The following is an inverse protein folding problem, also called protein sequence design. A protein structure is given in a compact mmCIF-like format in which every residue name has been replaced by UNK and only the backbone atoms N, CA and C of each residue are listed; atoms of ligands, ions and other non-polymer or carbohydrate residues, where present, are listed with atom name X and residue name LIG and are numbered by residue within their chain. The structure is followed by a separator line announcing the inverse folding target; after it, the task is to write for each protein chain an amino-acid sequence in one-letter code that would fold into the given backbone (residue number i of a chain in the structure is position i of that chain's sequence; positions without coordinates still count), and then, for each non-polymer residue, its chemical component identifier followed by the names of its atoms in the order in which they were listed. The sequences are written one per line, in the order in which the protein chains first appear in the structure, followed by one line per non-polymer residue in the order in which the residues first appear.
data_IF_034338801082
#
_entry.id   IF_034338801082
#
_cell.length_a   1.000
_cell.length_b   1.000
_cell.length_c   1.000
_cell.angle_alpha   90.00
_cell.angle_beta   90.00
_cell.angle_gamma   90.00
#
_symmetry.space_group_name_H-M   'P 1'
#
loop_
_entity.id
_entity.type
_entity.pdbx_description
1 polymer ?
#
# COMPACT_ATOMS: atom_id res chain seq x y z
N UNK A 1 4.00 5.57 -51.23
CA UNK A 1 3.67 6.71 -50.42
C UNK A 1 3.23 6.27 -49.12
N UNK A 2 2.31 5.10 -49.36
CA UNK A 2 1.55 4.66 -47.82
C UNK A 2 2.46 3.39 -46.95
N UNK A 3 3.43 2.91 -47.88
CA UNK A 3 4.71 2.04 -46.97
C UNK A 3 5.86 2.97 -46.23
N UNK A 4 6.25 4.01 -46.70
CA UNK A 4 6.69 4.77 -46.30
C UNK A 4 6.55 4.89 -44.99
N UNK A 5 5.35 5.76 -44.83
CA UNK A 5 4.57 5.97 -43.43
C UNK A 5 4.59 5.03 -42.15
N UNK A 6 4.15 3.73 -42.84
CA UNK A 6 4.04 2.72 -42.07
C UNK A 6 5.38 2.16 -40.98
N UNK A 7 6.71 2.34 -42.05
CA UNK A 7 7.67 2.19 -41.73
C UNK A 7 8.01 3.26 -40.48
N UNK A 8 7.62 4.67 -40.27
CA UNK A 8 8.04 5.31 -39.43
C UNK A 8 7.14 5.40 -38.52
N UNK A 9 5.76 5.13 -38.70
CA UNK A 9 4.76 4.58 -37.53
C UNK A 9 5.52 3.80 -36.83
N UNK A 10 6.29 3.04 -37.41
CA UNK A 10 6.53 1.27 -36.44
C UNK A 10 7.60 1.53 -35.84
N UNK A 11 8.84 2.19 -36.14
CA UNK A 11 9.94 2.77 -35.60
C UNK A 11 9.58 3.73 -34.51
N UNK A 12 8.55 4.96 -34.75
CA UNK A 12 8.14 5.68 -33.37
C UNK A 12 7.46 4.64 -32.22
N UNK A 13 6.58 3.55 -32.49
CA UNK A 13 5.94 3.18 -31.33
C UNK A 13 6.98 2.31 -30.61
N UNK A 14 7.96 1.84 -31.56
CA UNK A 14 8.93 0.60 -30.96
C UNK A 14 9.98 1.78 -29.88
N UNK A 15 10.11 3.11 -30.49
CA UNK A 15 11.07 3.91 -29.40
C UNK A 15 10.59 4.28 -28.22
N UNK A 16 8.78 4.95 -28.39
CA UNK A 16 8.35 4.99 -27.53
C UNK A 16 8.11 3.95 -26.50
N UNK A 17 7.39 2.44 -26.85
CA UNK A 17 8.35 1.42 -25.94
C UNK A 17 9.45 1.40 -24.58
N UNK A 18 10.30 1.28 -26.22
CA UNK A 18 11.41 1.09 -25.33
C UNK A 18 11.72 1.97 -24.40
N UNK A 19 11.58 3.70 -24.35
CA UNK A 19 11.56 4.76 -23.75
C UNK A 19 10.71 4.14 -22.03
N UNK A 20 9.87 3.74 -22.67
CA UNK A 20 8.53 2.99 -21.51
C UNK A 20 9.29 2.06 -20.29
N UNK A 21 10.16 1.29 -21.15
CA UNK A 21 10.59 0.61 -20.47
C UNK A 21 12.29 0.19 -19.36
N UNK A 22 12.96 1.61 -19.87
CA UNK A 22 13.79 2.61 -19.12
C UNK A 22 13.71 3.25 -18.15
N UNK A 23 12.15 3.79 -18.38
CA UNK A 23 11.63 4.77 -16.91
C UNK A 23 11.21 3.73 -16.19
N UNK A 24 10.40 2.51 -16.45
CA UNK A 24 10.26 1.60 -15.13
C UNK A 24 11.30 0.86 -14.75
N UNK A 25 12.58 0.79 -14.68
CA UNK A 25 13.77 -0.11 -14.35
C UNK A 25 13.88 0.63 -13.18
N UNK A 26 14.20 1.98 -12.80
CA UNK A 26 14.81 2.83 -12.03
C UNK A 26 14.25 3.25 -10.48
N UNK A 27 13.18 1.49 -9.80
CA UNK A 27 13.26 2.06 -7.96
C UNK A 27 13.23 0.77 -7.58
N UNK A 28 14.78 0.28 -7.43
CA UNK A 28 15.03 -1.33 -6.65
C UNK A 28 16.61 -1.52 -6.66
N UNK A 29 16.77 -0.50 -5.75
CA UNK A 29 17.60 -1.03 -4.44
C UNK A 29 17.85 0.37 -3.34
N UNK A 30 17.23 0.45 -2.42
CA UNK A 30 17.66 1.28 -1.20
C UNK A 30 17.39 0.19 -0.05
N UNK A 31 18.00 -0.67 0.40
CA UNK A 31 18.19 -1.24 1.73
C UNK A 31 17.50 -0.15 3.02
N UNK A 32 16.43 -0.63 3.56
CA UNK A 32 16.36 0.35 4.35
C UNK A 32 15.97 -0.34 6.05
N UNK A 33 17.34 -0.94 6.73
CA UNK A 33 17.03 -0.92 7.53
C UNK A 33 16.42 -0.22 9.13
N UNK A 34 15.36 -0.53 9.60
CA UNK A 34 14.78 0.49 10.62
C UNK A 34 14.16 -0.29 11.86
N UNK A 35 15.40 -0.26 12.53
CA UNK A 35 14.97 0.18 14.12
C UNK A 35 14.33 0.81 14.58
N UNK A 36 13.04 0.93 14.27
CA UNK A 36 12.13 1.44 15.35
C UNK A 36 11.75 0.74 16.41
N UNK A 37 12.30 1.40 17.48
CA UNK A 37 11.35 1.72 18.53
C UNK A 37 10.97 1.61 18.72
N UNK A 38 9.61 1.45 19.29
CA UNK A 38 8.58 1.82 19.98
C UNK A 38 8.44 1.98 21.28
N UNK A 39 8.26 3.42 21.39
CA UNK A 39 8.07 4.15 22.92
C UNK A 39 6.74 3.98 22.74
N UNK A 40 5.79 2.90 23.85
CA UNK A 40 4.86 2.13 24.36
C UNK A 40 4.77 2.23 25.99
N UNK A 41 4.98 3.35 26.25
CA UNK A 41 4.19 3.60 27.65
C UNK A 41 3.24 2.96 27.89
N UNK A 42 3.18 2.00 28.28
CA UNK A 42 1.49 1.49 28.83
C UNK A 42 1.81 0.28 29.97
N UNK A 43 1.97 0.36 31.17
CA UNK A 43 1.83 -0.29 32.19
C UNK A 43 1.24 -1.57 32.09
N UNK A 44 1.48 -2.59 31.22
CA UNK A 44 0.58 -3.66 31.31
C UNK A 44 0.94 -4.75 32.54
N UNK A 45 -0.24 -5.21 33.60
CA UNK A 45 0.26 -5.78 34.50
C UNK A 45 0.10 -7.14 33.59
N UNK A 46 1.45 -8.06 34.08
CA UNK A 46 1.85 -9.34 33.63
C UNK A 46 0.90 -10.52 34.63
N UNK A 47 0.40 -11.11 34.03
CA UNK A 47 -0.16 -12.16 34.52
C UNK A 47 0.51 -13.19 33.56
N UNK A 48 1.10 -14.45 34.00
CA UNK A 48 1.41 -15.44 33.69
C UNK A 48 0.40 -16.60 33.12
N UNK A 49 1.32 -17.75 32.43
CA UNK A 49 0.55 -18.69 32.20
C UNK A 49 -1.03 -19.28 31.62
N UNK A 50 -0.63 -19.64 29.77
CA UNK A 50 -1.08 -20.85 29.76
C UNK A 50 -0.46 -20.74 28.28
N UNK A 51 0.67 -21.90 27.85
CA UNK A 51 1.33 -22.30 26.80
C UNK A 51 -0.13 -23.00 25.81
N UNK A 52 -0.47 -22.42 24.78
CA UNK A 52 -1.77 -23.39 24.05
C UNK A 52 -0.71 -23.51 22.41
N UNK A 53 -0.53 -24.54 22.35
CA UNK A 53 -0.26 -25.06 21.03
C UNK A 53 -0.63 -24.86 19.73
N UNK A 54 -0.47 -23.49 18.94
CA UNK A 54 -0.97 -23.48 17.62
C UNK A 54 -0.05 -23.05 16.80
N UNK A 55 -0.09 -24.21 15.47
CA UNK A 55 0.31 -24.14 14.24
C UNK A 55 1.19 -23.02 13.85
N UNK A 56 2.28 -22.90 13.46
CA UNK A 56 3.45 -21.70 12.93
C UNK A 56 2.40 -20.57 12.29
N UNK A 57 2.42 -19.55 13.49
CA UNK A 57 1.84 -18.40 13.05
C UNK A 57 2.38 -17.85 12.48
N UNK A 58 2.00 -17.59 10.74
CA UNK A 58 2.89 -16.55 9.68
C UNK A 58 2.73 -15.15 10.32
N UNK A 59 4.43 -14.54 9.91
CA UNK A 59 4.48 -13.38 10.78
C UNK A 59 3.39 -12.35 10.80
N UNK A 60 2.61 -12.21 11.66
CA UNK A 60 1.25 -10.83 11.92
C UNK A 60 2.42 -9.91 10.62
N UNK A 61 2.05 -9.63 9.55
CA UNK A 61 2.12 -8.89 8.71
C UNK A 61 1.83 -7.21 8.91
N UNK A 62 2.59 -5.95 9.39
CA UNK A 62 2.36 -4.95 9.78
C UNK A 62 0.94 -4.29 8.70
N UNK A 63 0.25 -3.32 9.14
CA UNK A 63 -0.70 -3.06 8.03
C UNK A 63 -0.35 -2.34 6.54
N UNK A 64 0.81 -1.81 7.30
CA UNK A 64 1.83 -1.63 5.99
C UNK A 64 2.29 -1.82 4.88
N UNK A 65 2.89 -3.27 5.48
CA UNK A 65 3.07 -4.48 5.00
C UNK A 65 1.98 -4.87 3.65
N UNK A 66 0.93 -5.05 4.42
CA UNK A 66 -0.18 -5.72 3.38
C UNK A 66 -0.35 -4.50 2.43
N UNK A 67 -0.32 -3.40 2.85
CA UNK A 67 -0.66 -2.35 1.93
C UNK A 67 0.30 -2.75 0.53
N UNK A 68 1.39 -2.45 1.07
CA UNK A 68 2.81 -3.05 -0.49
C UNK A 68 2.01 -4.02 -0.80
N UNK A 69 2.00 -5.16 -0.12
CA UNK A 69 1.37 -6.60 -1.13
C UNK A 69 0.43 -6.43 -1.82
N UNK A 70 -0.84 -5.06 -1.36
CA UNK A 70 -1.88 -5.36 -2.08
C UNK A 70 -1.34 -4.53 -3.27
N UNK A 71 -0.77 -3.26 -3.47
CA UNK A 71 0.03 -2.55 -4.27
C UNK A 71 0.43 -3.39 -5.35
N UNK A 72 1.72 -3.85 -4.87
CA UNK A 72 2.57 -4.68 -5.64
C UNK A 72 2.04 -5.90 -6.39
N UNK A 73 0.69 -6.69 -6.34
CA UNK A 73 0.12 -7.19 -6.45
C UNK A 73 -1.31 -7.04 -7.31
N UNK A 74 -1.72 -5.88 -7.19
CA UNK A 74 -2.79 -5.19 -8.12
C UNK A 74 -4.05 -6.13 -7.39
N UNK A 75 -3.82 -6.19 -6.18
CA UNK A 75 -4.98 -6.56 -5.49
C UNK A 75 -6.00 -5.82 -4.66
N UNK A 76 -7.37 -6.11 -4.79
CA UNK A 76 -8.50 -5.25 -3.63
C UNK A 76 -8.37 -6.17 -2.10
N UNK A 77 -8.50 -4.29 -1.53
CA UNK A 77 -8.53 -4.81 0.15
C UNK A 77 -9.41 -4.50 0.41
N UNK A 78 -9.78 -5.17 1.79
CA UNK A 78 -10.84 -5.08 2.98
C UNK A 78 -9.90 -4.63 4.29
N UNK A 79 -10.65 -2.93 4.25
CA UNK A 79 -10.19 -2.36 5.56
C UNK A 79 -11.20 -2.35 6.62
N UNK A 80 -11.00 -2.73 8.39
CA UNK A 80 -11.75 -2.27 8.83
C UNK A 80 -11.21 -0.62 9.53
N UNK A 81 -11.83 0.54 9.09
CA UNK A 81 -11.65 1.82 9.24
C UNK A 81 -12.10 2.61 10.31
N UNK A 82 -11.67 3.19 11.14
CA UNK A 82 -11.97 4.04 12.25
C UNK A 82 -12.94 5.35 12.00
N UNK A 83 -13.70 5.67 12.45
CA UNK A 83 -14.73 6.77 12.00
C UNK A 83 -14.04 7.73 12.92
N UNK A 84 -14.66 8.98 13.08
CA UNK A 84 -13.99 10.31 13.70
C UNK A 84 -15.03 10.29 15.06
N UNK A 85 -15.85 9.71 15.56
CA UNK A 85 -17.08 9.01 16.26
C UNK A 85 -16.10 7.82 17.27
N UNK A 86 -15.24 7.72 16.57
CA UNK A 86 -14.55 6.25 17.41
C UNK A 86 -15.04 4.66 16.79
N UNK A 87 -16.44 4.84 16.21
CA UNK A 87 -16.84 3.81 15.90
C UNK A 87 -15.75 2.92 14.50
N UNK A 88 -16.13 1.67 14.12
CA UNK A 88 -15.02 1.52 12.71
C UNK A 88 -16.54 1.30 11.82
N UNK A 89 -15.84 1.46 10.74
CA UNK A 89 -16.61 0.28 9.27
C UNK A 89 -15.70 0.01 8.21
N UNK A 90 -16.23 -1.19 8.02
CA UNK A 90 -16.34 -2.27 6.67
C UNK A 90 -16.31 -1.21 5.41
N UNK A 91 -14.45 -1.35 4.63
CA UNK A 91 -14.75 -0.74 3.15
C UNK A 91 -13.74 -1.78 2.41
N UNK A 92 -14.13 -1.63 1.29
CA UNK A 92 -13.49 -2.34 0.07
C UNK A 92 -13.04 -1.41 -1.04
N UNK A 93 -11.49 -1.55 -0.89
CA UNK A 93 -10.75 -0.16 -1.75
C UNK A 93 -10.22 -1.41 -2.85
N UNK A 94 -10.45 -0.26 -4.00
CA UNK A 94 -9.09 -0.77 -5.39
C UNK A 94 -8.21 -0.10 -5.74
N UNK A 95 -7.50 -0.27 -7.18
CA UNK A 95 -6.63 0.69 -7.59
C UNK A 95 -5.85 1.46 -6.46
N UNK A 96 -5.45 0.37 -5.34
CA UNK A 96 -4.64 1.91 -4.17
C UNK A 96 -3.51 1.90 -4.33
N UNK A 97 -2.69 2.78 -3.66
CA UNK A 97 -1.61 3.71 -3.38
C UNK A 97 -1.48 3.97 -2.37
N UNK A 98 0.19 4.56 -2.28
CA UNK A 98 0.56 5.27 -1.18
C UNK A 98 0.23 6.90 -1.91
N UNK A 99 -0.30 7.65 -0.82
CA UNK A 99 -0.54 9.55 -0.93
C UNK A 99 0.63 9.83 -0.74
N UNK A 100 1.59 10.01 -1.29
CA UNK A 100 3.19 10.79 -1.29
C UNK A 100 3.09 12.26 -1.41
N UNK A 101 2.11 12.58 -0.59
CA UNK A 101 2.12 14.04 -0.32
C UNK A 101 3.56 14.72 0.17
N UNK A 102 4.10 15.91 -0.10
CA UNK A 102 5.45 16.22 0.82
C UNK A 102 4.63 17.22 1.32
N UNK A 103 5.32 16.69 2.69
CA UNK A 103 5.88 17.74 3.43
C UNK A 103 6.81 18.64 4.08
N UNK A 104 6.66 19.18 5.21
CA UNK A 104 8.18 19.89 4.73
C UNK A 104 9.71 19.10 6.07
N UNK A 105 9.17 17.60 6.11
CA UNK A 105 9.53 16.88 6.94
C UNK A 105 9.81 15.86 5.98
N UNK A 106 9.57 15.61 4.47
CA UNK A 106 9.55 14.54 3.68
C UNK A 106 8.63 14.24 2.98
N UNK A 107 8.39 13.16 2.42
CA UNK A 107 7.20 11.95 1.97
C UNK A 107 7.10 10.69 3.32
N UNK A 108 5.95 11.35 3.93
CA UNK A 108 5.86 10.24 5.35
C UNK A 108 4.19 9.52 5.32
N UNK A 109 3.95 8.80 3.60
CA UNK A 109 3.09 7.70 3.26
C UNK A 109 1.77 7.59 3.86
N UNK A 110 1.75 8.62 5.06
CA UNK A 110 0.72 8.49 6.33
C UNK A 110 -0.98 7.99 5.42
N UNK A 111 -1.09 8.06 4.53
CA UNK A 111 -2.13 8.02 3.75
C UNK A 111 -2.38 7.27 2.53
N UNK A 112 -3.00 6.54 2.47
CA UNK A 112 -3.28 5.78 1.47
C UNK A 112 -4.57 6.27 0.13
N UNK A 113 -4.49 6.31 -1.34
CA UNK A 113 -5.94 6.66 -2.04
C UNK A 113 -6.25 5.32 -3.01
N UNK A 114 -7.62 5.28 -2.99
CA UNK A 114 -7.98 4.29 -3.59
C UNK A 114 -9.61 4.58 -4.00
N UNK A 115 -10.29 3.69 -4.83
CA UNK A 115 -11.30 3.83 -4.84
C UNK A 115 -12.37 2.99 -3.81
N UNK A 116 -13.09 3.59 -3.50
CA UNK A 116 -13.84 3.32 -2.41
C UNK A 116 -15.59 2.60 -2.79
N UNK A 117 -15.69 1.36 -2.94
CA UNK A 117 -16.82 0.65 -3.53
C UNK A 117 -18.26 1.65 -2.87
N UNK A 118 -17.50 1.63 -1.47
CA UNK A 118 -18.70 1.80 -0.67
C UNK A 118 -19.41 3.25 -0.94
N UNK A 119 -18.76 4.26 -1.49
CA UNK A 119 -19.26 5.52 -1.86
C UNK A 119 -19.16 5.91 -3.19
N UNK A 120 -18.69 4.77 -3.91
CA UNK A 120 -18.33 5.22 -5.83
C UNK A 120 -17.41 5.95 -6.28
N UNK A 121 -16.47 6.53 -5.54
CA UNK A 121 -15.64 7.79 -5.83
C UNK A 121 -14.29 7.57 -4.81
N UNK A 122 -12.86 7.62 -5.54
CA UNK A 122 -12.22 8.09 -4.59
C UNK A 122 -11.88 8.11 -3.59
N UNK A 123 -11.05 7.88 -2.62
CA UNK A 123 -10.89 8.64 -1.36
C UNK A 123 -9.30 8.53 -0.79
N UNK A 124 -9.33 9.20 0.16
CA UNK A 124 -7.70 9.26 0.80
C UNK A 124 -8.12 9.03 2.28
N UNK A 125 -7.39 7.60 2.81
CA UNK A 125 -7.73 7.12 4.37
C UNK A 125 -5.91 7.05 4.79
N UNK A 126 -6.31 7.35 6.00
CA UNK A 126 -4.84 7.44 7.01
C UNK A 126 -4.69 6.73 7.53
N UNK A 127 -3.35 6.08 7.45
CA UNK A 127 -3.07 4.76 7.39
C UNK A 127 -3.39 4.22 9.22
N UNK A 128 -2.73 5.43 10.36
CA UNK A 128 -3.14 5.14 11.49
C UNK A 128 -4.29 4.95 12.03
N UNK A 129 -5.69 4.95 11.31
CA UNK A 129 -6.93 4.69 11.67
C UNK A 129 -7.54 3.46 11.30
N UNK A 130 -6.86 2.90 10.02
CA UNK A 130 -6.90 1.35 9.92
C UNK A 130 -6.67 0.45 11.28
N UNK A 131 -7.82 -0.36 11.26
CA UNK A 131 -7.43 -1.32 12.46
C UNK A 131 -7.18 -2.94 12.10
N UNK A 132 -7.65 -3.21 11.03
CA UNK A 132 -7.32 -4.39 10.64
C UNK A 132 -7.62 -3.91 8.45
N UNK A 133 -6.63 -5.18 7.89
CA UNK A 133 -6.29 -5.55 6.63
C UNK A 133 -6.68 -6.43 6.36
N UNK A 134 -7.21 -7.03 5.40
CA UNK A 134 -6.83 -8.13 4.62
C UNK A 134 -6.98 -8.08 2.49
N UNK A 135 -6.58 -9.08 2.23
CA UNK A 135 -6.68 -9.26 0.65
C UNK A 135 -7.95 -10.02 0.17
N UNK A 136 -8.30 -9.12 -1.09
CA UNK A 136 -9.22 -10.24 -1.40
C UNK A 136 -9.18 -10.23 -3.00
#
# INVERSE_FOLDING_TARGET
MGFIIFIITTIFIIYLISNLINNFSSTNKNEFNSNYTAHSRSSYKKNTRVQSNRSATKPTQGIRSKIRQAISNNHDIKIEYRKYDGTYSSRRLSNVSFNNEFKLDGYNNDHIKGFCHLRGEERTFRISRIKSIGLI
#
